data_IF_700653600118
#
_entry.id   IF_700653600118
#
_cell.length_a   1.000
_cell.length_b   1.000
_cell.length_c   1.000
_cell.angle_alpha   90.00
_cell.angle_beta   90.00
_cell.angle_gamma   90.00
#
_symmetry.space_group_name_H-M   'P 1'
#
loop_
_entity.id
_entity.type
_entity.pdbx_description
1 polymer ?
#
# COMPACT_ATOMS: atom_id res chain seq x y z
N UNK A 1 22.40 -20.53 -9.15
CA UNK A 1 20.87 -20.63 -9.24
C UNK A 1 19.99 -20.03 -8.31
N UNK A 2 18.92 -19.38 -9.40
CA UNK A 2 17.67 -18.96 -8.28
C UNK A 2 16.93 -20.42 -8.92
N UNK A 3 16.26 -20.50 -7.58
CA UNK A 3 15.44 -21.58 -6.99
C UNK A 3 13.96 -21.24 -6.52
N UNK A 4 13.23 -21.03 -7.55
CA UNK A 4 11.71 -20.57 -7.33
C UNK A 4 11.35 -21.70 -7.04
N UNK A 5 10.72 -21.68 -5.93
CA UNK A 5 9.40 -22.19 -4.90
C UNK A 5 8.43 -21.56 -5.54
N UNK A 6 7.12 -22.96 -6.02
CA UNK A 6 6.17 -22.63 -5.75
C UNK A 6 4.97 -23.51 -4.53
N UNK A 7 4.65 -22.89 -4.09
CA UNK A 7 3.77 -23.79 -2.55
C UNK A 7 2.25 -22.88 -2.69
N UNK A 8 1.06 -24.05 -2.39
CA UNK A 8 0.61 -23.94 -1.93
C UNK A 8 -0.34 -23.63 -0.54
N UNK A 9 -0.95 -22.82 -0.36
CA UNK A 9 -1.39 -22.60 1.23
C UNK A 9 -3.04 -23.25 1.31
N UNK A 10 -2.93 -23.92 2.16
CA UNK A 10 -4.55 -24.58 2.68
C UNK A 10 -4.49 -24.17 4.04
N UNK A 11 -4.81 -22.72 4.23
CA UNK A 11 -5.38 -22.74 5.60
C UNK A 11 -6.92 -23.13 6.29
N UNK A 12 -6.60 -23.32 7.64
CA UNK A 12 -7.91 -23.43 7.98
C UNK A 12 -8.52 -22.38 8.11
N UNK A 13 -9.77 -22.47 8.61
CA UNK A 13 -11.04 -21.15 8.71
C UNK A 13 -10.82 -19.87 9.64
N UNK A 14 -10.36 -20.36 10.94
CA UNK A 14 -9.73 -19.34 11.43
C UNK A 14 -8.59 -18.83 10.86
N UNK A 15 -7.45 -19.02 9.96
CA UNK A 15 -6.22 -18.52 9.55
C UNK A 15 -6.90 -17.48 8.14
N UNK A 16 -7.68 -18.32 7.37
CA UNK A 16 -8.50 -17.43 6.51
C UNK A 16 -8.98 -16.11 7.12
N UNK A 17 -9.78 -15.85 7.97
CA UNK A 17 -10.22 -14.91 8.57
C UNK A 17 -9.12 -14.07 9.24
N UNK A 18 -7.99 -14.52 9.59
CA UNK A 18 -6.65 -13.93 10.03
C UNK A 18 -5.99 -13.34 8.59
N UNK A 19 -5.70 -13.74 7.43
CA UNK A 19 -5.02 -13.59 6.54
C UNK A 19 -6.28 -12.15 5.80
N UNK A 20 -7.15 -12.43 5.67
CA UNK A 20 -8.43 -11.82 5.06
C UNK A 20 -8.40 -10.00 5.68
N UNK A 21 -8.19 -10.07 6.92
CA UNK A 21 -8.62 -9.03 7.75
C UNK A 21 -7.33 -8.32 7.54
N UNK A 22 -6.12 -8.81 7.88
CA UNK A 22 -4.41 -8.72 7.28
C UNK A 22 -4.16 -7.98 5.95
N UNK A 23 -4.83 -8.53 4.83
CA UNK A 23 -4.82 -8.27 3.69
C UNK A 23 -5.48 -7.25 3.42
N UNK A 24 -6.84 -7.43 3.88
CA UNK A 24 -7.58 -6.10 3.77
C UNK A 24 -7.15 -4.40 4.78
N UNK A 25 -6.30 -4.80 5.86
CA UNK A 25 -6.17 -3.49 6.96
C UNK A 25 -4.63 -3.24 5.67
N UNK A 26 -4.08 -3.74 5.12
CA UNK A 26 -2.73 -3.91 4.13
C UNK A 26 -3.06 -3.12 2.92
N UNK A 27 -4.28 -3.80 2.10
CA UNK A 27 -4.31 -3.01 0.77
C UNK A 27 -5.38 -2.30 1.32
N UNK A 28 -5.94 -1.63 2.01
CA UNK A 28 -6.60 -0.07 2.42
C UNK A 28 -5.16 1.14 2.43
N UNK A 29 -4.56 0.98 3.02
CA UNK A 29 -2.80 1.73 3.71
C UNK A 29 -2.51 1.82 2.60
N UNK A 30 -2.20 0.98 1.75
CA UNK A 30 -1.45 1.14 0.30
C UNK A 30 -2.16 2.02 -0.44
N UNK A 31 -3.77 1.53 -0.93
CA UNK A 31 -4.18 2.04 -2.07
C UNK A 31 -4.16 3.70 -1.05
N UNK A 32 -4.73 4.13 -0.43
CA UNK A 32 -4.89 4.99 0.43
C UNK A 32 -3.30 6.43 0.28
N UNK A 33 -2.14 5.45 0.33
CA UNK A 33 -0.84 6.02 0.27
C UNK A 33 -0.84 6.52 -1.48
N UNK A 34 -1.12 5.36 -2.40
CA UNK A 34 -1.20 5.63 -3.58
C UNK A 34 -2.25 6.33 -4.05
N UNK A 35 -2.84 6.69 -3.84
CA UNK A 35 -4.39 7.88 -4.24
C UNK A 35 -3.73 9.10 -3.67
N UNK A 36 -3.13 9.65 -3.05
CA UNK A 36 -2.21 10.53 -2.38
C UNK A 36 -1.45 10.95 -3.26
N UNK A 37 -0.50 9.86 -3.49
CA UNK A 37 1.19 10.27 -4.40
C UNK A 37 0.63 10.52 -5.75
N UNK A 38 -0.79 9.84 -6.68
CA UNK A 38 -0.84 10.73 -7.91
C UNK A 38 -1.73 11.40 -7.81
N UNK A 39 -3.05 12.02 -6.55
CA UNK A 39 -2.93 13.24 -6.67
C UNK A 39 -2.08 14.48 -6.51
N UNK A 40 -1.07 14.12 -5.74
CA UNK A 40 -0.26 15.15 -5.81
C UNK A 40 0.31 15.18 -6.66
N UNK A 41 1.02 14.32 -7.30
CA UNK A 41 1.88 14.57 -8.68
C UNK A 41 1.20 15.42 -9.76
N UNK A 42 -0.41 14.76 -10.09
CA UNK A 42 -1.19 15.46 -10.96
C UNK A 42 -1.14 16.74 -11.01
N UNK A 43 -1.09 17.21 -9.86
CA UNK A 43 -1.77 18.64 -9.12
C UNK A 43 -0.07 19.35 -9.50
N UNK A 44 1.25 18.79 -8.67
CA UNK A 44 2.40 19.38 -8.91
C UNK A 44 3.25 19.03 -9.73
N UNK A 45 2.86 18.46 -10.67
CA UNK A 45 4.08 17.79 -11.97
C UNK A 45 4.81 19.38 -12.29
N UNK A 46 4.24 19.77 -12.41
CA UNK A 46 5.01 21.34 -13.24
C UNK A 46 5.48 22.35 -12.43
N UNK A 47 5.34 22.13 -11.52
CA UNK A 47 6.70 22.46 -10.43
C UNK A 47 6.93 21.34 -8.80
N UNK A 48 7.82 21.19 -9.78
CA UNK A 48 8.63 20.15 -9.43
C UNK A 48 9.68 20.41 -8.07
N UNK A 49 9.67 21.91 -7.80
CA UNK A 49 10.47 22.14 -6.23
C UNK A 49 9.30 21.94 -5.17
N UNK A 50 8.15 22.20 -5.60
CA UNK A 50 7.04 22.34 -4.34
C UNK A 50 6.57 20.42 -4.41
N UNK A 51 6.75 20.20 -5.47
CA UNK A 51 6.40 18.69 -5.77
C UNK A 51 7.66 17.84 -4.49
N UNK A 52 8.97 18.31 -4.75
CA UNK A 52 9.92 17.97 -4.08
C UNK A 52 9.59 18.00 -2.29
N UNK A 53 9.26 18.91 -1.92
CA UNK A 53 9.41 19.46 -0.86
C UNK A 53 8.09 18.93 -0.29
N UNK A 54 6.63 18.30 -0.92
CA UNK A 54 5.78 18.01 -0.10
C UNK A 54 5.91 16.40 1.19
N UNK A 55 5.40 16.64 1.69
CA UNK A 55 4.90 16.01 3.04
C UNK A 55 3.87 15.12 2.77
N UNK A 56 4.28 13.73 2.69
CA UNK A 56 3.29 12.56 2.38
C UNK A 56 2.92 12.56 3.99
N UNK A 57 1.60 11.75 3.81
CA UNK A 57 0.95 11.24 5.05
C UNK A 57 1.35 10.23 5.59
N UNK A 58 1.57 9.84 6.59
CA UNK A 58 2.44 8.75 7.61
C UNK A 58 0.97 7.83 7.39
N UNK A 59 1.21 6.60 7.96
CA UNK A 59 0.45 5.48 7.88
C UNK A 59 -0.80 5.52 9.01
N UNK A 60 -0.04 6.34 10.16
CA UNK A 60 -1.10 6.32 11.23
C UNK A 60 -2.35 8.01 10.77
N UNK A 61 -2.03 8.48 9.82
CA UNK A 61 -2.85 9.26 9.57
C UNK A 61 -3.91 8.88 8.60
N UNK A 62 -3.88 7.67 7.89
CA UNK A 62 -5.03 7.00 7.37
C UNK A 62 -5.82 6.25 8.28
N UNK A 63 -5.24 5.80 9.18
CA UNK A 63 -6.16 4.96 10.05
C UNK A 63 -6.47 5.83 11.38
#
# INVERSE_FOLDING_TARGET
MNRAIKVRLYPKQEQEEILSKIFGCCRFIYNKMLEERKQIYEQLKDDKQTLYNYKYKTEKQYK
#
